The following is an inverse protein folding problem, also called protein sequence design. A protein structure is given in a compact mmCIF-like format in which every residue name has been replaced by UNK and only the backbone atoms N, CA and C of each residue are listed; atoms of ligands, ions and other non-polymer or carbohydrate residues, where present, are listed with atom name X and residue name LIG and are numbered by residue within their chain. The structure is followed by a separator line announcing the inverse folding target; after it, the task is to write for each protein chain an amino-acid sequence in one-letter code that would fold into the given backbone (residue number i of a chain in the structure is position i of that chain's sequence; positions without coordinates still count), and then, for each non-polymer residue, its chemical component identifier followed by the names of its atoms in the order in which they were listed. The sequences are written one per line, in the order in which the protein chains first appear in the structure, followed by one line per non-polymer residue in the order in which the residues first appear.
data_IF_269730839173
#
_entry.id   IF_269730839173
#
_cell.length_a   1.000
_cell.length_b   1.000
_cell.length_c   1.000
_cell.angle_alpha   90.00
_cell.angle_beta   90.00
_cell.angle_gamma   90.00
#
_symmetry.space_group_name_H-M   'P 1'
#
loop_
_entity.id
_entity.type
_entity.pdbx_description
1 polymer ?
#
# COMPACT_ATOMS: atom_id res chain seq x y z
N UNK A 1 -23.85 -3.26 -14.14
CA UNK A 1 -23.29 -2.64 -15.21
C UNK A 1 -22.05 -2.62 -15.25
N UNK A 2 -21.56 -1.76 -14.16
CA UNK A 2 -20.06 -1.82 -13.45
C UNK A 2 -19.14 -2.63 -13.28
N UNK A 3 -19.60 -3.96 -13.04
CA UNK A 3 -18.54 -5.11 -13.23
C UNK A 3 -17.77 -5.30 -13.89
N UNK A 4 -19.04 -5.64 -15.21
CA UNK A 4 -18.58 -6.26 -16.69
C UNK A 4 -17.35 -5.51 -17.45
N UNK A 5 -17.43 -4.24 -17.00
CA UNK A 5 -16.00 -3.22 -17.76
C UNK A 5 -14.73 -3.73 -16.97
N UNK A 6 -14.93 -4.50 -15.88
CA UNK A 6 -13.64 -4.85 -15.21
C UNK A 6 -13.50 -6.32 -15.21
N UNK A 7 -13.98 -6.81 -16.21
CA UNK A 7 -13.69 -8.21 -16.45
C UNK A 7 -12.10 -8.48 -17.24
N UNK A 8 -11.89 -7.07 -17.93
CA UNK A 8 -10.79 -6.92 -18.77
C UNK A 8 -9.49 -6.67 -18.11
N UNK A 9 -9.61 -6.82 -16.53
CA UNK A 9 -8.47 -6.16 -15.80
C UNK A 9 -8.28 -7.47 -14.97
N UNK A 10 -8.57 -8.50 -14.70
CA UNK A 10 -8.62 -9.76 -14.25
C UNK A 10 -7.59 -10.26 -15.03
N UNK A 11 -5.94 -10.14 -14.59
CA UNK A 11 -4.75 -10.82 -15.33
C UNK A 11 -4.87 -11.74 -14.62
N UNK A 12 -4.39 -13.59 -15.53
CA UNK A 12 -4.94 -14.87 -15.25
C UNK A 12 -3.90 -15.54 -14.83
N UNK A 13 -3.24 -14.43 -13.56
CA UNK A 13 -2.77 -15.10 -12.02
C UNK A 13 -3.74 -14.91 -10.76
N UNK A 14 -3.54 -16.42 -10.63
CA UNK A 14 -4.62 -16.48 -9.49
C UNK A 14 -3.56 -15.87 -8.45
N UNK A 15 -4.56 -14.78 -7.96
CA UNK A 15 -3.85 -14.32 -6.65
C UNK A 15 -3.85 -15.25 -5.35
N UNK A 16 -4.59 -16.10 -5.35
CA UNK A 16 -5.12 -16.72 -4.14
C UNK A 16 -4.55 -18.20 -4.14
N UNK A 17 -4.32 -18.78 -2.95
CA UNK A 17 -4.09 -20.35 -2.92
C UNK A 17 -4.93 -21.07 -3.32
N UNK A 18 -5.41 -21.99 -4.08
CA UNK A 18 -6.44 -22.96 -4.22
C UNK A 18 -7.09 -23.68 -3.18
N UNK A 19 -6.90 -23.56 -1.85
CA UNK A 19 -7.65 -23.91 -0.78
C UNK A 19 -8.25 -22.87 -0.25
N UNK A 20 -7.65 -21.55 -0.51
CA UNK A 20 -8.54 -20.28 0.28
C UNK A 20 -9.42 -20.20 -0.83
N UNK A 21 -9.31 -19.97 -2.39
CA UNK A 21 -10.04 -19.90 -3.78
C UNK A 21 -11.53 -21.27 -3.25
N UNK A 22 -11.29 -22.08 -2.78
CA UNK A 22 -12.08 -23.34 -2.49
C UNK A 22 -13.11 -22.10 -1.07
N UNK A 23 -12.51 -22.24 -0.17
CA UNK A 23 -13.27 -21.38 0.97
C UNK A 23 -14.12 -20.29 0.86
N UNK A 24 -13.32 -19.45 0.03
CA UNK A 24 -14.97 -18.75 -0.51
C UNK A 24 -15.57 -18.95 -1.08
N UNK A 25 -15.10 -19.90 -2.37
CA UNK A 25 -16.42 -20.76 -3.45
C UNK A 25 -17.44 -21.21 -2.50
N UNK A 26 -17.03 -21.87 -1.61
CA UNK A 26 -18.11 -22.14 -0.39
C UNK A 26 -18.82 -21.15 0.40
N UNK A 27 -18.32 -20.30 0.62
CA UNK A 27 -19.12 -19.18 1.21
C UNK A 27 -20.16 -18.42 0.19
N UNK A 28 -19.72 -18.18 -1.23
CA UNK A 28 -20.24 -17.78 -2.41
C UNK A 28 -21.55 -18.52 -2.82
N UNK A 29 -21.15 -19.89 -2.72
CA UNK A 29 -22.17 -21.11 -2.89
C UNK A 29 -23.61 -20.95 -1.80
N UNK A 30 -23.11 -20.85 -0.44
CA UNK A 30 -24.23 -21.07 0.42
C UNK A 30 -24.96 -20.10 0.20
N UNK A 31 -24.67 -18.21 0.37
CA UNK A 31 -25.74 -17.41 -0.15
C UNK A 31 -25.75 -17.19 -1.48
N UNK A 32 -25.38 -17.84 -2.41
CA UNK A 32 -26.32 -18.26 -4.04
C UNK A 32 -27.44 -18.62 -4.16
N UNK A 33 -27.95 -19.39 -2.65
CA UNK A 33 -29.12 -20.17 -3.09
C UNK A 33 -29.90 -19.04 -2.76
N UNK A 34 -29.91 -18.06 -2.19
CA UNK A 34 -31.17 -17.47 -2.16
C UNK A 34 -31.61 -16.15 -3.25
N UNK A 35 -32.41 -16.14 -3.99
CA UNK A 35 -32.61 -15.38 -4.57
C UNK A 35 -32.13 -13.59 -4.97
N UNK A 36 -31.83 -13.31 -3.87
CA UNK A 36 -31.60 -11.90 -3.38
C UNK A 36 -29.80 -11.87 -4.37
N UNK A 37 -29.10 -13.28 -3.93
CA UNK A 37 -27.85 -13.06 -3.77
C UNK A 37 -27.33 -13.34 -5.26
N UNK A 38 -28.34 -13.87 -6.30
CA UNK A 38 -28.03 -14.41 -7.78
C UNK A 38 -26.99 -14.09 -8.72
N UNK A 39 -26.52 -12.38 -8.20
CA UNK A 39 -25.37 -11.72 -8.74
C UNK A 39 -24.32 -12.16 -8.34
N UNK A 40 -23.74 -13.01 -7.15
CA UNK A 40 -22.59 -13.65 -6.91
C UNK A 40 -21.98 -14.14 -7.94
N UNK A 41 -22.93 -15.24 -8.13
CA UNK A 41 -23.07 -16.01 -9.39
C UNK A 41 -22.76 -15.51 -10.51
N UNK A 42 -22.99 -14.35 -11.13
CA UNK A 42 -22.75 -14.05 -12.26
C UNK A 42 -21.83 -12.62 -12.24
N UNK A 43 -21.17 -12.75 -11.01
CA UNK A 43 -19.92 -11.61 -10.78
C UNK A 43 -18.97 -12.14 -10.17
N UNK A 44 -18.73 -13.75 -10.19
CA UNK A 44 -17.89 -14.66 -9.38
C UNK A 44 -16.55 -14.39 -9.58
N UNK A 45 -15.79 -14.04 -10.92
CA UNK A 45 -14.74 -13.98 -11.00
C UNK A 45 -14.12 -12.43 -11.07
N UNK A 46 -14.76 -11.57 -11.02
CA UNK A 46 -14.81 -10.53 -10.23
C UNK A 46 -14.84 -10.14 -9.17
N UNK A 47 -15.34 -10.88 -8.30
CA UNK A 47 -15.39 -10.94 -6.99
C UNK A 47 -14.12 -11.33 -6.28
N UNK A 48 -14.29 -12.63 -6.71
CA UNK A 48 -12.68 -13.74 -6.53
C UNK A 48 -11.73 -13.05 -6.33
N UNK A 49 -11.30 -12.48 -7.69
CA UNK A 49 -9.88 -11.38 -8.09
C UNK A 49 -9.88 -10.05 -7.27
N UNK A 50 -11.37 -9.52 -6.76
CA UNK A 50 -11.35 -8.60 -5.53
C UNK A 50 -10.62 -8.74 -4.34
N UNK A 51 -11.74 -9.78 -3.50
CA UNK A 51 -11.35 -10.45 -2.44
C UNK A 51 -10.22 -11.02 -2.28
N UNK A 52 -9.44 -11.67 -3.03
CA UNK A 52 -8.23 -11.93 -3.52
C UNK A 52 -7.22 -10.85 -3.55
N UNK A 53 -7.25 -9.63 -4.57
CA UNK A 53 -6.12 -8.57 -4.03
C UNK A 53 -6.09 -7.78 -2.99
N UNK A 54 -7.31 -7.85 -2.17
CA UNK A 54 -7.70 -7.31 -0.45
C UNK A 54 -7.06 -8.25 0.31
N UNK A 55 -7.04 -9.57 0.16
CA UNK A 55 -6.63 -10.58 1.00
C UNK A 55 -5.03 -10.46 1.17
N UNK A 56 -4.15 -10.62 -0.23
CA UNK A 56 -3.38 -10.61 -0.64
C UNK A 56 -2.50 -8.80 0.22
N UNK A 57 -3.27 -7.97 -0.37
CA UNK A 57 -2.88 -6.67 0.55
C UNK A 57 -2.93 -6.58 1.51
N UNK A 58 -3.83 -7.21 2.59
CA UNK A 58 -3.90 -7.62 4.10
C UNK A 58 -2.69 -8.34 4.58
N UNK A 59 -2.59 -9.30 3.68
CA UNK A 59 -1.05 -9.96 4.17
C UNK A 59 0.27 -9.95 4.00
N UNK A 60 0.32 -8.81 2.88
CA UNK A 60 1.48 -7.73 2.67
C UNK A 60 1.64 -7.05 3.73
N UNK A 61 0.09 -6.69 4.56
CA UNK A 61 0.43 -5.62 5.49
C UNK A 61 0.53 -6.04 6.96
N UNK A 62 0.15 -7.49 6.94
CA UNK A 62 0.36 -8.25 8.17
C UNK A 62 2.02 -8.87 7.80
N UNK A 63 2.63 -9.09 7.08
CA UNK A 63 4.12 -9.70 7.15
C UNK A 63 4.61 -8.40 7.28
N UNK A 64 4.25 -6.79 7.10
CA UNK A 64 5.42 -5.72 6.98
C UNK A 64 6.31 -5.98 8.13
N UNK A 65 7.31 -5.82 7.81
CA UNK A 65 8.65 -5.41 8.76
C UNK A 65 8.15 -4.62 9.59
N UNK A 66 8.18 -4.27 10.87
CA UNK A 66 8.33 -3.40 12.04
C UNK A 66 9.30 -2.17 11.79
N UNK A 67 9.66 -2.06 9.92
CA UNK A 67 10.40 -1.20 9.15
C UNK A 67 9.36 -0.22 8.90
N UNK A 68 9.94 0.87 9.19
CA UNK A 68 9.34 2.28 8.77
C UNK A 68 9.19 2.45 7.03
N UNK A 69 8.14 2.77 6.33
CA UNK A 69 8.14 2.88 5.14
C UNK A 69 7.76 4.56 4.44
N UNK A 70 8.68 4.87 3.22
CA UNK A 70 8.01 6.08 3.29
C UNK A 70 7.46 5.80 1.53
N UNK A 71 6.50 6.84 0.99
CA UNK A 71 6.42 6.55 -0.53
C UNK A 71 7.20 8.18 -1.07
N UNK A 72 8.31 7.89 -1.77
CA UNK A 72 8.53 9.93 -2.33
C UNK A 72 7.80 9.80 -3.47
N UNK A 73 7.01 10.73 -3.46
CA UNK A 73 5.96 11.47 -4.59
C UNK A 73 6.23 12.89 -4.74
N UNK A 74 6.46 12.87 -6.27
CA UNK A 74 6.47 14.54 -6.81
C UNK A 74 5.50 15.18 -7.57
N UNK A 75 5.52 16.48 -7.30
CA UNK A 75 4.27 17.13 -8.52
C UNK A 75 5.22 17.80 -9.14
N UNK A 76 6.93 18.28 -8.93
CA UNK A 76 7.47 18.40 -10.23
C UNK A 76 8.22 17.80 -10.62
N UNK A 77 7.57 16.55 -10.66
CA UNK A 77 8.47 15.20 -11.47
C UNK A 77 8.88 14.18 -10.90
N UNK A 78 9.71 13.21 -12.03
CA UNK A 78 10.46 11.91 -11.55
C UNK A 78 12.10 12.20 -11.40
N UNK A 79 12.42 13.70 -11.65
CA UNK A 79 13.81 13.82 -11.18
C UNK A 79 14.37 13.99 -9.64
N UNK A 80 13.23 14.75 -9.17
CA UNK A 80 13.27 14.85 -7.83
C UNK A 80 12.92 13.93 -7.08
N UNK A 81 12.06 12.93 -7.65
CA UNK A 81 11.54 11.81 -7.11
C UNK A 81 13.09 11.18 -6.67
N UNK A 82 13.75 10.99 -7.84
CA UNK A 82 15.10 9.86 -8.26
C UNK A 82 16.24 10.54 -6.93
N UNK A 83 16.58 11.75 -7.21
CA UNK A 83 17.21 12.51 -6.06
C UNK A 83 17.14 12.41 -4.86
N UNK A 84 15.96 12.41 -4.11
CA UNK A 84 15.28 12.05 -2.19
C UNK A 84 15.60 10.59 -2.78
N UNK A 85 15.16 9.89 -3.28
CA UNK A 85 15.24 8.47 -3.23
C UNK A 85 16.91 8.25 -3.16
N UNK A 86 17.68 8.62 -4.00
CA UNK A 86 19.16 8.05 -3.94
C UNK A 86 19.82 9.02 -2.23
N UNK A 87 19.19 10.12 -2.12
CA UNK A 87 19.86 11.06 -1.13
C UNK A 87 19.72 10.05 -0.07
N UNK A 88 18.16 9.87 0.28
CA UNK A 88 17.55 8.95 1.67
C UNK A 88 18.39 7.41 1.66
N UNK A 89 18.70 6.83 0.32
CA UNK A 89 19.25 6.07 0.58
C UNK A 89 20.69 5.99 0.97
N UNK A 90 21.48 6.98 0.90
CA UNK A 90 23.07 6.96 1.27
C UNK A 90 23.04 7.56 2.28
N UNK A 91 21.88 7.82 3.30
CA UNK A 91 21.61 8.33 4.51
C UNK A 91 21.18 7.00 5.61
N UNK A 92 20.10 6.56 5.09
CA UNK A 92 19.42 5.88 5.77
C UNK A 92 19.52 3.78 5.51
N UNK A 93 20.10 3.21 6.46
CA UNK A 93 19.69 1.89 5.87
C UNK A 93 18.09 0.91 5.58
N UNK A 94 17.99 0.05 5.02
CA UNK A 94 16.75 -0.70 4.68
C UNK A 94 16.51 -1.47 5.99
N UNK A 95 17.12 -1.10 7.49
CA UNK A 95 16.68 -1.92 8.93
C UNK A 95 15.77 -0.54 9.38
N UNK A 96 15.80 0.83 8.31
CA UNK A 96 15.91 2.20 8.98
C UNK A 96 14.53 2.45 8.30
N UNK A 97 14.24 2.26 7.45
CA UNK A 97 13.60 3.41 6.26
C UNK A 97 13.41 2.58 4.46
N UNK A 98 12.22 2.01 4.72
CA UNK A 98 12.34 1.52 2.98
C UNK A 98 11.37 2.37 2.57
N UNK A 99 11.95 2.90 1.21
CA UNK A 99 11.42 3.42 0.50
C UNK A 99 10.50 2.54 -0.73
N UNK A 100 8.92 2.36 -0.44
CA UNK A 100 8.48 1.73 -1.57
C UNK A 100 8.13 2.21 -3.01
N UNK A 101 8.25 0.79 -3.85
CA UNK A 101 7.77 0.89 -5.13
C UNK A 101 6.65 1.67 -5.34
N UNK A 102 6.00 1.82 -6.68
CA UNK A 102 4.78 2.02 -7.03
C UNK A 102 3.89 0.65 -6.76
N UNK A 103 3.07 0.57 -6.41
CA UNK A 103 2.25 -0.44 -6.48
C UNK A 103 2.28 -1.53 -4.96
N UNK A 104 3.09 -0.75 -3.95
CA UNK A 104 3.01 -1.44 -2.54
C UNK A 104 2.05 -0.80 -2.27
N UNK A 105 1.59 -1.92 -0.54
CA UNK A 105 0.68 -1.23 0.52
C UNK A 105 1.16 -0.05 0.63
N UNK A 106 -0.05 0.44 1.20
CA UNK A 106 0.24 2.15 1.63
C UNK A 106 1.48 2.33 2.96
N UNK A 107 1.99 3.02 2.34
CA UNK A 107 3.50 3.92 3.09
C UNK A 107 3.01 4.45 4.16
N UNK A 108 3.46 4.07 5.45
CA UNK A 108 3.79 5.20 6.72
C UNK A 108 3.64 6.15 6.58
N UNK A 109 4.48 6.97 5.58
CA UNK A 109 4.57 8.53 5.37
C UNK A 109 4.85 8.63 3.98
N UNK A 110 4.63 9.88 3.45
CA UNK A 110 4.81 10.74 1.83
C UNK A 110 5.86 11.48 2.51
N UNK A 111 6.71 11.25 1.57
CA UNK A 111 7.62 12.90 1.44
C UNK A 111 7.49 13.50 0.09
N UNK A 112 7.34 14.52 0.12
CA UNK A 112 6.61 15.20 -1.09
C UNK A 112 7.06 16.80 -1.13
N UNK A 113 7.01 17.54 -2.61
CA UNK A 113 7.53 18.45 -2.92
C UNK A 113 6.74 19.50 -2.97
N UNK A 114 5.32 18.78 -2.81
CA UNK A 114 3.73 20.05 -2.52
C UNK A 114 2.65 18.89 -1.67
N UNK A 115 2.33 19.52 -0.83
CA UNK A 115 1.14 19.02 -0.24
C UNK A 115 0.13 18.27 -1.15
N UNK A 116 -0.15 17.07 -0.61
CA UNK A 116 -1.51 16.26 -1.59
C UNK A 116 -2.24 16.53 -0.76
N UNK A 117 -3.46 17.26 -1.52
CA UNK A 117 -4.44 17.73 -0.81
C UNK A 117 -5.84 16.01 -0.92
N UNK A 118 -6.47 15.47 0.40
CA UNK A 118 -6.78 14.48 0.73
C UNK A 118 -6.23 13.19 0.57
N UNK A 119 -4.87 13.10 1.18
CA UNK A 119 -4.03 11.91 1.64
C UNK A 119 -4.18 12.13 3.23
N UNK A 120 -4.62 10.83 3.78
CA UNK A 120 -4.96 10.57 5.29
C UNK A 120 -3.78 9.97 5.63
N UNK A 121 -2.97 9.65 4.64
CA UNK A 121 -1.37 9.29 5.10
C UNK A 121 -0.38 10.63 5.37
N UNK A 122 0.09 10.69 6.58
CA UNK A 122 1.30 11.75 6.96
C UNK A 122 2.04 12.18 6.11
N UNK A 123 1.97 13.09 5.60
CA UNK A 123 2.81 14.05 4.62
C UNK A 123 4.13 15.07 5.37
N UNK A 124 5.47 14.44 4.79
CA UNK A 124 6.63 15.39 5.70
C UNK A 124 6.66 16.01 3.58
N UNK A 125 7.03 17.38 3.84
CA UNK A 125 6.84 18.44 2.81
C UNK A 125 8.24 18.77 2.77
N UNK A 126 8.95 18.83 1.36
CA UNK A 126 10.03 18.56 1.13
C UNK A 126 10.20 19.82 -0.34
N UNK A 127 9.87 21.38 0.12
CA UNK A 127 9.70 21.85 -1.19
C UNK A 127 10.68 22.34 -1.97
N UNK A 128 12.09 22.07 -1.87
CA UNK A 128 13.23 22.15 -2.15
C UNK A 128 14.34 20.86 -2.52
N UNK A 129 15.51 20.73 -2.47
CA UNK A 129 16.87 19.96 -2.24
C UNK A 129 16.37 20.06 -0.52
N UNK A 130 16.62 18.71 -0.38
CA UNK A 130 16.42 18.32 0.73
C UNK A 130 17.97 19.37 2.09
N UNK A 131 17.14 20.04 3.01
CA UNK A 131 17.75 20.87 3.67
C UNK A 131 18.55 20.52 5.20
N UNK A 132 18.90 20.67 6.00
CA UNK A 132 19.37 20.56 7.30
C UNK A 132 18.24 19.95 8.10
N UNK A 133 17.41 21.08 7.88
CA UNK A 133 16.39 20.80 8.52
C UNK A 133 15.52 19.89 8.24
N UNK A 134 15.16 19.53 7.30
CA UNK A 134 14.25 18.63 6.42
C UNK A 134 15.22 17.08 6.74
N UNK A 135 16.36 17.13 6.80
CA UNK A 135 16.65 16.14 7.76
C UNK A 135 16.80 16.00 9.16
N UNK A 136 16.99 16.93 10.05
CA UNK A 136 16.46 16.82 11.49
C UNK A 136 14.55 16.70 11.47
N UNK A 137 13.92 16.72 10.94
CA UNK A 137 12.25 16.40 10.77
C UNK A 137 12.26 15.01 10.35
N UNK A 138 12.93 14.41 9.36
CA UNK A 138 12.72 13.21 9.06
C UNK A 138 13.09 12.23 10.28
N UNK A 139 14.86 12.69 10.73
CA UNK A 139 15.44 11.96 11.69
C UNK A 139 14.44 11.63 13.05
N UNK A 140 14.13 12.91 13.13
CA UNK A 140 13.22 13.21 14.43
C UNK A 140 11.83 12.48 14.24
N UNK A 141 11.21 12.43 13.55
CA UNK A 141 9.64 11.24 12.36
C UNK A 141 9.87 9.45 12.62
N UNK A 142 11.11 9.32 12.25
CA UNK A 142 11.74 7.94 12.52
C UNK A 142 11.99 8.03 13.69
N UNK A 143 12.95 8.59 14.96
CA UNK A 143 12.94 8.46 15.87
C UNK A 143 11.63 7.96 16.75
N UNK A 144 10.73 8.89 16.81
CA UNK A 144 9.19 9.03 17.10
C UNK A 144 8.57 7.60 17.11
N UNK A 145 8.97 7.13 16.05
CA UNK A 145 8.06 6.01 15.87
C UNK A 145 8.73 4.38 16.00
N UNK A 146 9.79 4.50 16.20
CA UNK A 146 10.74 3.35 16.62
C UNK A 146 10.56 3.44 18.11
N UNK A 147 10.57 4.67 18.91
CA UNK A 147 10.37 4.87 20.46
C UNK A 147 9.02 4.41 20.88
N UNK A 148 7.64 4.91 20.35
CA UNK A 148 6.67 4.58 20.62
C UNK A 148 6.46 2.82 20.45
N UNK A 149 7.23 1.83 19.63
CA UNK A 149 6.87 0.65 19.67
C UNK A 149 7.61 0.38 20.69
N UNK A 150 8.58 0.49 21.11
CA UNK A 150 9.07 0.25 22.78
C UNK A 150 8.33 0.09 23.66
N UNK A 151 7.69 1.23 23.84
CA UNK A 151 6.85 1.48 25.02
C UNK A 151 5.23 0.80 24.95
N UNK A 152 5.17 0.31 23.91
CA UNK A 152 3.83 -0.80 23.74
C UNK A 152 3.94 -2.01 23.94
N UNK A 153 5.34 -2.98 24.31
CA UNK A 153 5.53 -4.06 24.58
C UNK A 153 6.16 -3.75 26.01
#
# INVERSE_FOLDING_TARGET
MFLAQERFLIKEEHVLSPDLEREIDRIFQMFSEEPMYAYLRENHDVLMYRIGISIQTAIERSARPDILTAKIFSQNGFLWEDLVKKTIRSRYSAQQLIIVKSGHPQADFIITDLPLPHSDIPQIVWNTNPTLRDWQMLDAYIESRTHQEEELL
#
